data_IF_414640105903
#
_entry.id   IF_414640105903
#
_cell.length_a   1.000
_cell.length_b   1.000
_cell.length_c   1.000
_cell.angle_alpha   90.00
_cell.angle_beta   90.00
_cell.angle_gamma   90.00
#
_symmetry.space_group_name_H-M   'P 1'
#
loop_
_entity.id
_entity.type
_entity.pdbx_description
1 polymer ?
#
# COMPACT_ATOMS: atom_id res chain seq x y z
N UNK A 1 21.93 6.42 -21.15
CA UNK A 1 22.46 6.15 -20.00
C UNK A 1 22.40 7.06 -18.51
N UNK A 2 22.80 8.09 -19.19
CA UNK A 2 23.25 9.31 -18.13
C UNK A 2 22.04 9.76 -17.57
N UNK A 3 20.85 9.91 -18.50
CA UNK A 3 19.55 10.39 -18.11
C UNK A 3 18.77 9.40 -16.98
N UNK A 4 19.16 8.19 -17.57
CA UNK A 4 18.42 6.92 -16.66
C UNK A 4 19.46 6.94 -14.83
N UNK A 5 20.43 7.27 -14.95
CA UNK A 5 21.30 7.78 -13.84
C UNK A 5 20.80 8.98 -13.35
N UNK A 6 20.76 9.49 -13.86
CA UNK A 6 20.16 11.13 -13.30
C UNK A 6 18.85 10.96 -12.76
N UNK A 7 17.84 10.68 -13.26
CA UNK A 7 16.19 10.04 -12.71
C UNK A 7 16.13 9.23 -11.47
N UNK A 8 17.29 7.61 -11.64
CA UNK A 8 17.16 7.20 -10.60
C UNK A 8 17.48 7.87 -8.92
N UNK A 9 18.76 8.73 -9.60
CA UNK A 9 19.32 9.58 -8.15
C UNK A 9 18.68 10.17 -8.33
N UNK A 10 17.54 11.12 -8.42
CA UNK A 10 16.56 12.03 -8.21
C UNK A 10 15.78 11.16 -7.06
N UNK A 11 14.90 10.53 -7.86
CA UNK A 11 13.91 8.94 -7.20
C UNK A 11 14.36 9.42 -5.75
N UNK A 12 15.52 8.59 -6.09
CA UNK A 12 16.56 7.80 -4.76
C UNK A 12 16.63 9.41 -3.51
N UNK A 13 16.99 10.53 -4.09
CA UNK A 13 17.06 11.16 -3.15
C UNK A 13 15.71 12.12 -2.57
N UNK A 14 14.75 12.42 -3.60
CA UNK A 14 13.73 12.41 -3.13
C UNK A 14 12.84 11.72 -2.10
N UNK A 15 13.16 10.28 -2.20
CA UNK A 15 12.83 9.44 -1.02
C UNK A 15 13.45 9.45 -0.09
N UNK A 16 14.66 9.31 -0.02
CA UNK A 16 15.39 9.57 1.26
C UNK A 16 15.14 10.78 1.84
N UNK A 17 15.18 12.02 1.74
CA UNK A 17 14.67 13.40 1.84
C UNK A 17 13.01 12.73 2.71
N UNK A 18 12.24 12.56 1.74
CA UNK A 18 11.38 12.57 2.39
C UNK A 18 10.58 11.74 3.60
N UNK A 19 11.47 10.59 3.30
CA UNK A 19 11.57 9.02 4.68
C UNK A 19 12.50 9.89 6.04
N UNK A 20 13.17 10.41 5.67
CA UNK A 20 14.32 10.64 6.82
C UNK A 20 12.97 11.96 7.29
N UNK A 21 12.59 12.96 6.62
CA UNK A 21 11.47 13.72 7.43
C UNK A 21 10.62 13.49 7.96
N UNK A 22 9.88 11.87 7.56
CA UNK A 22 8.66 11.37 7.89
C UNK A 22 9.05 10.51 9.32
N UNK A 23 10.10 10.20 9.28
CA UNK A 23 10.77 9.34 10.15
C UNK A 23 11.08 10.50 11.36
N UNK A 24 11.76 11.59 11.38
CA UNK A 24 11.99 12.79 11.95
C UNK A 24 10.18 13.24 12.74
N UNK A 25 9.36 13.32 11.70
CA UNK A 25 8.31 13.81 12.59
C UNK A 25 7.41 12.31 13.07
N UNK A 26 7.24 11.25 13.25
CA UNK A 26 7.01 10.42 13.93
C UNK A 26 5.60 9.95 12.99
N UNK A 27 6.02 10.04 11.52
CA UNK A 27 4.70 9.81 10.61
C UNK A 27 5.53 8.21 9.73
N UNK A 28 4.17 7.49 9.76
CA UNK A 28 4.32 6.16 9.04
C UNK A 28 5.27 6.40 7.51
N UNK A 29 6.86 5.91 7.76
CA UNK A 29 7.41 5.93 6.16
C UNK A 29 6.25 5.38 5.08
N UNK A 30 5.57 4.50 4.72
CA UNK A 30 4.35 4.21 3.70
C UNK A 30 3.72 5.31 3.22
N UNK A 31 3.32 6.25 4.12
CA UNK A 31 2.77 7.55 3.27
C UNK A 31 4.05 8.43 2.60
N UNK A 32 5.29 8.25 3.67
CA UNK A 32 6.22 9.38 2.55
C UNK A 32 6.37 8.55 1.26
N UNK A 33 6.92 6.95 1.40
CA UNK A 33 6.90 6.62 0.01
C UNK A 33 5.72 6.94 -1.09
N UNK A 34 4.43 6.82 -0.65
CA UNK A 34 3.37 7.69 -1.65
C UNK A 34 3.44 8.79 -2.06
N UNK A 35 4.04 9.78 -1.00
CA UNK A 35 4.05 11.43 -1.23
C UNK A 35 5.02 11.51 -2.34
N UNK A 36 6.38 10.56 -2.57
CA UNK A 36 7.26 10.90 -3.24
C UNK A 36 6.70 10.22 -4.53
N UNK A 37 6.15 9.26 -4.77
CA UNK A 37 5.49 8.34 -6.03
C UNK A 37 3.89 9.94 -6.48
N UNK A 38 3.42 10.50 -5.92
CA UNK A 38 2.71 11.83 -6.44
C UNK A 38 3.68 12.43 -6.48
N UNK A 39 4.49 12.84 -5.51
CA UNK A 39 5.66 14.70 -6.48
C UNK A 39 6.40 14.27 -7.75
N UNK A 40 6.65 13.12 -7.64
CA UNK A 40 7.13 12.30 -8.97
C UNK A 40 6.70 12.34 -10.51
N UNK A 41 5.36 11.84 -9.66
CA UNK A 41 3.92 11.67 -10.91
C UNK A 41 3.85 12.99 -12.09
N UNK A 42 3.37 11.97 -13.18
CA UNK A 42 3.21 12.90 -14.26
C UNK A 42 2.37 14.04 -14.24
N UNK A 43 1.19 13.85 -13.20
CA UNK A 43 0.27 14.92 -12.98
C UNK A 43 0.47 16.18 -11.82
N UNK A 44 2.08 16.28 -11.18
CA UNK A 44 2.48 17.46 -10.77
C UNK A 44 3.04 18.12 -11.72
N UNK A 45 3.48 19.62 -10.77
CA UNK A 45 4.35 20.48 -11.47
C UNK A 45 5.88 20.41 -11.85
N UNK A 46 6.28 18.91 -10.95
CA UNK A 46 7.75 18.79 -10.50
C UNK A 46 8.44 18.12 -11.66
N UNK A 47 9.60 18.01 -11.14
CA UNK A 47 10.19 16.86 -12.09
C UNK A 47 9.94 15.49 -12.15
N UNK A 48 8.90 15.42 -13.68
CA UNK A 48 8.51 13.77 -13.26
C UNK A 48 9.56 12.88 -14.09
N UNK A 49 9.65 11.68 -13.34
CA UNK A 49 10.32 10.48 -13.41
C UNK A 49 9.81 9.36 -14.27
N UNK A 50 9.69 9.23 -15.89
CA UNK A 50 9.03 8.53 -16.45
C UNK A 50 10.39 7.53 -17.45
N UNK A 51 10.47 6.78 -17.01
CA UNK A 51 10.95 5.37 -17.38
C UNK A 51 9.66 3.95 -18.03
N UNK A 52 10.19 3.93 -18.73
CA UNK A 52 9.50 2.31 -18.76
C UNK A 52 9.91 1.24 -18.18
N UNK A 53 11.08 1.26 -18.09
CA UNK A 53 11.95 -0.20 -17.46
C UNK A 53 11.38 0.33 -15.52
N UNK A 54 11.15 1.29 -14.68
CA UNK A 54 10.71 1.49 -13.32
C UNK A 54 9.69 0.90 -13.35
N UNK A 55 8.39 0.87 -14.40
CA UNK A 55 7.44 0.30 -14.05
C UNK A 55 7.60 -1.69 -13.82
N UNK A 56 8.84 -2.09 -14.86
CA UNK A 56 8.94 -3.43 -14.85
C UNK A 56 9.82 -3.60 -13.00
N UNK A 57 10.28 -3.23 -12.61
CA UNK A 57 10.94 -2.74 -11.20
C UNK A 57 10.17 -2.82 -10.03
N UNK A 58 9.07 -1.42 -10.47
CA UNK A 58 7.81 -1.43 -9.45
C UNK A 58 7.28 -2.67 -9.35
N UNK A 59 6.92 -3.63 -10.71
CA UNK A 59 6.27 -4.80 -10.32
C UNK A 59 7.21 -5.79 -10.11
N UNK A 60 8.46 -6.01 -9.68
CA UNK A 60 9.23 -6.75 -9.19
C UNK A 60 9.18 -6.55 -7.27
N UNK A 61 9.13 -5.12 -7.32
CA UNK A 61 9.26 -4.63 -6.02
C UNK A 61 8.24 -5.33 -5.37
N UNK A 62 7.29 -5.30 -5.91
CA UNK A 62 6.28 -5.79 -5.57
C UNK A 62 5.91 -7.22 -5.14
N UNK A 63 6.51 -8.03 -5.86
CA UNK A 63 6.83 -9.43 -6.16
C UNK A 63 7.49 -9.82 -4.63
N UNK A 64 8.74 -9.36 -4.53
CA UNK A 64 9.82 -9.44 -3.66
C UNK A 64 8.90 -8.84 -2.16
N UNK A 65 8.27 -7.93 -1.81
CA UNK A 65 7.29 -7.29 -0.89
C UNK A 65 6.45 -8.61 -0.47
N UNK A 66 5.27 -9.23 -1.48
CA UNK A 66 4.53 -10.31 -1.03
C UNK A 66 5.61 -11.30 -0.84
N UNK A 67 6.45 -11.56 -1.29
CA UNK A 67 7.69 -12.87 -1.04
C UNK A 67 7.85 -12.66 0.66
N UNK A 68 8.63 -11.21 0.35
CA UNK A 68 8.52 -11.49 1.93
C UNK A 68 7.55 -11.14 2.88
N UNK A 69 6.89 -10.54 3.05
CA UNK A 69 5.49 -11.03 3.21
C UNK A 69 5.10 -11.83 3.59
N UNK A 70 5.06 -13.40 2.36
CA UNK A 70 4.78 -14.51 2.99
C UNK A 70 5.90 -15.87 3.55
N UNK A 71 7.39 -15.38 3.78
CA UNK A 71 8.22 -15.55 4.39
C UNK A 71 8.10 -15.19 5.47
N UNK A 72 7.81 -14.14 6.05
CA UNK A 72 7.77 -13.83 8.11
C UNK A 72 5.90 -14.67 8.17
N UNK A 73 5.35 -15.77 7.74
CA UNK A 73 4.66 -16.23 8.38
C UNK A 73 4.71 -18.02 7.79
N UNK A 74 4.62 -18.53 9.10
CA UNK A 74 5.08 -20.38 8.89
C UNK A 74 3.66 -20.81 8.84
N UNK A 75 3.69 -22.00 8.31
CA UNK A 75 2.57 -23.14 7.97
C UNK A 75 1.88 -23.16 9.25
N UNK A 76 2.78 -23.78 10.32
CA UNK A 76 2.01 -24.13 11.57
C UNK A 76 1.40 -22.74 12.08
N UNK A 77 1.67 -21.84 12.37
CA UNK A 77 1.02 -20.29 12.55
C UNK A 77 -0.40 -19.67 11.91
N UNK A 78 -0.34 -20.44 10.67
CA UNK A 78 -1.26 -20.20 9.85
C UNK A 78 -2.80 -20.92 9.80
N UNK A 79 -2.20 -22.32 10.16
CA UNK A 79 -2.58 -23.49 10.39
C UNK A 79 -3.62 -22.70 11.83
N UNK A 80 -2.75 -22.41 12.76
CA UNK A 80 -3.06 -22.07 13.93
C UNK A 80 -4.16 -20.82 13.97
N UNK A 81 -3.84 -19.64 13.48
CA UNK A 81 -5.31 -19.19 12.55
C UNK A 81 -5.94 -19.07 11.92
N UNK A 82 -6.30 -19.93 10.93
CA UNK A 82 -7.07 -20.21 9.84
C UNK A 82 -8.19 -20.14 10.40
N UNK A 83 -8.90 -19.98 11.42
CA UNK A 83 -10.37 -20.54 12.22
C UNK A 83 -10.52 -18.74 12.19
N UNK A 84 -10.15 -18.06 12.52
CA UNK A 84 -9.97 -16.37 12.67
C UNK A 84 -9.61 -16.11 11.32
N UNK A 85 -8.90 -15.84 10.60
CA UNK A 85 -9.01 -15.50 9.29
C UNK A 85 -9.95 -16.15 8.36
N UNK A 86 -10.81 -17.20 8.54
CA UNK A 86 -11.30 -17.22 7.62
C UNK A 86 -13.24 -17.00 8.10
N UNK A 87 -12.86 -17.19 9.53
CA UNK A 87 -14.45 -16.58 9.97
C UNK A 87 -14.48 -15.29 10.19
N UNK A 88 -14.27 -14.80 11.42
CA UNK A 88 -13.78 -13.53 11.51
C UNK A 88 -13.49 -12.59 10.93
N UNK A 89 -12.22 -12.92 9.76
CA UNK A 89 -11.75 -11.98 8.76
C UNK A 89 -12.09 -11.52 7.64
N UNK A 90 -13.04 -13.35 7.01
CA UNK A 90 -13.99 -12.56 6.09
C UNK A 90 -15.27 -12.45 6.13
N UNK A 91 -15.90 -12.60 7.66
CA UNK A 91 -17.23 -11.63 8.00
C UNK A 91 -16.73 -10.13 7.90
N UNK A 92 -15.50 -9.86 8.66
CA UNK A 92 -15.33 -8.70 8.63
C UNK A 92 -15.20 -8.15 7.06
N UNK A 93 -14.54 -8.79 6.25
CA UNK A 93 -14.16 -8.14 4.93
C UNK A 93 -15.75 -7.68 4.38
N UNK A 94 -16.48 -8.97 4.54
CA UNK A 94 -18.16 -8.87 3.92
C UNK A 94 -18.53 -8.17 4.61
N UNK A 95 -18.88 -7.63 5.85
CA UNK A 95 -19.43 -6.64 6.35
C UNK A 95 -18.85 -5.53 6.65
N UNK A 96 -18.06 -4.80 6.19
CA UNK A 96 -17.28 -3.71 5.88
C UNK A 96 -17.74 -3.22 4.37
N UNK A 97 -17.51 -4.48 3.33
CA UNK A 97 -17.70 -4.44 1.96
C UNK A 97 -19.58 -3.93 2.12
N UNK A 98 -20.10 -4.57 2.59
CA UNK A 98 -21.57 -4.95 2.17
C UNK A 98 -22.01 -3.23 2.84
N UNK A 99 -21.43 -2.51 3.89
CA UNK A 99 -22.15 -1.26 4.76
C UNK A 99 -21.62 -0.30 3.92
N UNK A 100 -20.64 -0.17 3.71
CA UNK A 100 -19.60 0.99 2.87
C UNK A 100 -20.29 1.01 1.43
N UNK A 101 -20.30 0.04 0.99
CA UNK A 101 -21.16 -0.31 -0.61
C UNK A 101 -22.23 -0.25 -0.57
N UNK A 102 -23.08 -0.52 0.19
CA UNK A 102 -24.66 0.03 0.28
C UNK A 102 -24.58 1.36 0.64
N UNK A 103 -23.69 2.10 1.44
CA UNK A 103 -23.65 3.60 1.76
C UNK A 103 -23.38 4.31 0.04
N UNK A 104 -22.32 3.45 -0.72
CA UNK A 104 -21.76 4.41 -1.81
C UNK A 104 -22.74 4.09 -2.76
N UNK A 105 -23.23 3.05 -2.31
CA UNK A 105 -25.03 3.06 -3.53
C UNK A 105 -26.00 3.37 -3.72
N UNK A 106 -26.69 3.72 -1.76
CA UNK A 106 -27.29 4.67 -1.66
C UNK A 106 -27.00 6.41 -2.28
N UNK A 107 -25.95 6.30 -2.24
CA UNK A 107 -25.05 7.73 -3.00
C UNK A 107 -25.03 8.29 -4.00
N UNK A 108 -25.70 7.40 -5.16
CA UNK A 108 -25.82 7.11 -6.69
C UNK A 108 -24.90 6.74 -7.25
N UNK A 109 -23.70 6.01 -6.44
CA UNK A 109 -22.91 5.16 -7.75
C UNK A 109 -23.29 3.54 -8.28
N UNK A 110 -22.90 3.60 -9.23
CA UNK A 110 -22.84 2.29 -9.90
C UNK A 110 -22.32 1.10 -8.95
N UNK A 111 -23.13 -0.44 -8.87
CA UNK A 111 -23.43 -0.94 -8.00
C UNK A 111 -21.58 -1.97 -7.97
N UNK A 112 -20.75 -1.74 -9.60
CA UNK A 112 -19.81 -2.04 -9.24
C UNK A 112 -18.85 -1.02 -9.03
N UNK A 113 -18.91 0.17 -8.84
CA UNK A 113 -17.95 0.88 -8.34
C UNK A 113 -18.11 0.85 -6.97
N UNK A 114 -19.61 0.84 -5.92
CA UNK A 114 -20.03 0.83 -4.90
C UNK A 114 -19.33 -0.14 -4.47
N UNK A 115 -19.08 -1.58 -4.68
CA UNK A 115 -18.79 -2.91 -4.55
C UNK A 115 -17.17 -2.83 -4.11
N UNK A 116 -16.70 -1.96 -5.50
CA UNK A 116 -15.28 -1.85 -5.59
C UNK A 116 -14.79 -0.86 -4.23
N UNK A 117 -15.26 0.12 -3.99
CA UNK A 117 -15.22 0.92 -2.78
C UNK A 117 -15.50 0.67 -1.59
N UNK A 118 -16.58 -0.27 -1.47
CA UNK A 118 -16.70 -1.31 -0.23
C UNK A 118 -15.65 -2.38 0.23
N UNK A 119 -15.14 -3.00 -1.13
CA UNK A 119 -13.44 -3.90 -0.25
C UNK A 119 -12.77 -3.14 -0.71
N UNK A 120 -12.12 -1.88 -1.07
CA UNK A 120 -11.07 -1.32 -1.00
C UNK A 120 -11.28 -0.83 0.70
N UNK A 121 -12.19 -0.37 1.35
CA UNK A 121 -12.09 -0.28 2.43
C UNK A 121 -12.74 -1.08 3.80
N UNK A 122 -12.75 -2.41 3.07
CA UNK A 122 -12.32 -3.41 4.19
C UNK A 122 -11.40 -4.28 3.85
N UNK A 123 -9.88 -3.29 3.62
CA UNK A 123 -8.89 -4.05 3.62
C UNK A 123 -7.92 -3.44 4.84
N UNK A 124 -7.60 -4.22 5.83
CA UNK A 124 -6.82 -4.05 7.30
C UNK A 124 -5.67 -3.52 6.71
N UNK A 125 -4.97 -1.89 6.88
CA UNK A 125 -2.90 -1.98 7.00
C UNK A 125 -2.60 -2.90 8.25
N UNK A 126 -2.74 -4.35 8.10
CA UNK A 126 -2.44 -4.82 8.85
C UNK A 126 -0.93 -4.80 9.46
N UNK A 127 0.08 -4.52 8.09
CA UNK A 127 1.43 -3.97 8.75
C UNK A 127 2.11 -2.75 9.17
N UNK A 128 0.53 -1.86 9.19
CA UNK A 128 1.08 -0.24 9.63
C UNK A 128 0.82 -0.35 11.42
N UNK A 129 -0.37 -1.31 11.36
CA UNK A 129 -0.98 -1.91 12.59
C UNK A 129 0.49 -3.19 13.47
N UNK A 130 1.19 -3.94 12.80
CA UNK A 130 2.12 -4.68 13.44
C UNK A 130 3.25 -3.65 13.58
N UNK A 131 3.50 -2.58 13.02
CA UNK A 131 4.65 -1.65 13.26
C UNK A 131 4.53 -0.77 14.35
N UNK A 132 3.27 -0.08 15.13
CA UNK A 132 2.93 0.42 15.94
C UNK A 132 2.45 -0.49 17.66
N UNK A 133 2.34 -1.92 17.06
CA UNK A 133 2.25 -2.62 18.06
C UNK A 133 3.85 -3.15 18.50
N UNK A 134 5.12 -3.17 17.71
CA UNK A 134 6.34 -3.65 17.91
C UNK A 134 7.19 -2.10 18.71
N UNK A 135 6.85 -0.80 18.31
CA UNK A 135 7.27 0.25 19.14
C UNK A 135 6.56 0.52 20.89
N UNK A 136 5.32 -0.41 20.75
CA UNK A 136 5.40 -0.70 22.46
C UNK A 136 5.84 -1.81 23.28
#
# INVERSE_FOLDING_TARGET
MMEYLAQILLLLSIAIAVVVTFQRLHIPTSLGYLLVGVVLGPHTMGPTVSMPELNVLAEFGIVFLLFTVGLNFSLPQLNALRGQILGLGTGQVVFTTCVVGGIAWLAGLPGAAAFVMGAVFAQSSTTIIASLLTEQ
#
